data_IF_295964173821
#
_entry.id   IF_295964173821
#
_cell.length_a   1.000
_cell.length_b   1.000
_cell.length_c   1.000
_cell.angle_alpha   90.00
_cell.angle_beta   90.00
_cell.angle_gamma   90.00
#
_symmetry.space_group_name_H-M   'P 1'
#
loop_
_entity.id
_entity.type
_entity.pdbx_description
1 polymer ?
#
# COMPACT_ATOMS: atom_id res chain seq x y z
N UNK A 1 -24.46 11.98 0.97
CA UNK A 1 -23.28 11.28 -0.60
C UNK A 1 -22.92 10.52 0.14
N UNK A 2 -23.04 9.24 -0.36
CA UNK A 2 -21.67 8.51 -0.27
C UNK A 2 -20.55 8.43 -1.02
N UNK A 3 -19.55 8.33 -0.66
CA UNK A 3 -18.05 8.01 -1.35
C UNK A 3 -17.75 7.31 -3.04
N UNK A 4 -18.81 6.47 -2.64
CA UNK A 4 -18.87 5.39 -4.23
C UNK A 4 -19.61 5.95 -5.23
N UNK A 5 -20.70 7.43 -4.77
CA UNK A 5 -21.20 8.27 -6.17
C UNK A 5 -20.13 9.61 -6.23
N UNK A 6 -19.14 9.69 -5.58
CA UNK A 6 -18.54 10.68 -5.42
C UNK A 6 -16.91 10.39 -6.61
N UNK A 7 -16.63 8.99 -6.74
CA UNK A 7 -16.12 8.37 -7.40
C UNK A 7 -16.52 7.83 -8.62
N UNK A 8 -17.99 7.55 -9.23
CA UNK A 8 -18.61 7.54 -10.72
C UNK A 8 -18.61 8.94 -11.04
N UNK A 9 -19.09 9.96 -9.87
CA UNK A 9 -18.77 11.88 -11.13
C UNK A 9 -17.49 11.90 -11.76
N UNK A 10 -16.62 11.43 -10.42
CA UNK A 10 -15.17 11.77 -10.70
C UNK A 10 -14.63 10.47 -12.22
N UNK A 11 -15.17 9.95 -12.39
CA UNK A 11 -15.02 8.83 -13.48
C UNK A 11 -15.27 9.60 -15.01
N UNK A 12 -16.89 10.39 -14.56
CA UNK A 12 -17.81 10.63 -15.45
C UNK A 12 -16.71 12.09 -16.04
N UNK A 13 -16.59 12.67 -15.06
CA UNK A 13 -15.33 13.78 -15.12
C UNK A 13 -14.36 13.85 -16.14
N UNK A 14 -13.36 12.79 -15.39
CA UNK A 14 -12.26 12.34 -16.17
C UNK A 14 -12.88 11.78 -17.50
N UNK A 15 -13.90 11.15 -17.71
CA UNK A 15 -14.10 10.84 -19.37
C UNK A 15 -14.80 11.94 -20.22
N UNK A 16 -15.07 13.02 -19.06
CA UNK A 16 -15.46 14.08 -19.99
C UNK A 16 -14.04 15.32 -20.39
N UNK A 17 -12.88 15.00 -20.12
CA UNK A 17 -11.74 15.34 -20.33
C UNK A 17 -11.21 16.51 -19.39
N UNK A 18 -12.13 16.27 -18.13
CA UNK A 18 -11.73 17.50 -16.78
C UNK A 18 -10.89 16.48 -15.99
N UNK A 19 -9.62 15.98 -16.11
CA UNK A 19 -8.89 15.25 -15.16
C UNK A 19 -8.77 16.27 -13.73
N UNK A 20 -8.61 17.71 -13.98
CA UNK A 20 -8.27 18.25 -12.38
C UNK A 20 -9.27 18.19 -11.46
N UNK A 21 -11.01 18.15 -12.38
CA UNK A 21 -12.24 18.11 -11.20
C UNK A 21 -12.55 16.92 -10.84
N UNK A 22 -12.02 16.25 -11.58
CA UNK A 22 -12.02 14.22 -11.97
C UNK A 22 -11.52 13.73 -10.09
N UNK A 23 -9.62 14.67 -10.11
CA UNK A 23 -9.15 14.83 -9.11
C UNK A 23 -9.81 15.24 -7.68
N UNK A 24 -9.75 16.43 -7.61
CA UNK A 24 -10.63 16.85 -6.49
C UNK A 24 -11.79 16.15 -6.15
N UNK A 25 -12.50 15.73 -7.03
CA UNK A 25 -14.00 14.67 -6.42
C UNK A 25 -12.93 13.72 -5.94
N UNK A 26 -12.23 12.93 -6.49
CA UNK A 26 -11.53 11.70 -6.05
C UNK A 26 -10.92 11.88 -4.44
N UNK A 27 -10.61 12.97 -4.51
CA UNK A 27 -9.72 13.22 -3.20
C UNK A 27 -10.80 13.84 -2.22
N UNK A 28 -11.69 14.22 -2.59
CA UNK A 28 -13.28 14.28 -1.23
C UNK A 28 -13.32 12.58 -1.06
N UNK A 29 -13.63 12.40 -1.99
CA UNK A 29 -14.36 10.32 -2.10
C UNK A 29 -13.50 9.68 -0.80
N UNK A 30 -11.71 10.14 -1.94
CA UNK A 30 -10.90 9.25 -0.46
C UNK A 30 -10.91 10.13 0.66
N UNK A 31 -11.41 11.26 1.34
CA UNK A 31 -11.58 11.46 2.83
C UNK A 31 -12.90 10.67 3.45
N UNK A 32 -13.30 10.51 2.76
CA UNK A 32 -14.70 9.67 3.83
C UNK A 32 -14.46 8.26 3.63
N UNK A 33 -13.67 7.76 2.46
CA UNK A 33 -13.26 6.53 2.81
C UNK A 33 -12.67 6.11 3.73
N UNK A 34 -12.37 4.40 4.02
CA UNK A 34 -11.85 3.64 4.87
C UNK A 34 -12.14 2.67 4.64
N UNK A 35 -10.91 1.59 4.23
CA UNK A 35 -10.44 0.39 4.10
C UNK A 35 -10.02 0.02 5.22
N UNK A 36 -10.34 -0.89 6.23
CA UNK A 36 -9.96 -1.53 7.03
C UNK A 36 -9.01 -2.76 6.80
N UNK A 37 -7.86 -3.18 7.67
CA UNK A 37 -6.66 -4.19 7.55
C UNK A 37 -7.63 -5.59 7.06
N UNK A 38 -8.82 -5.97 6.89
CA UNK A 38 -8.93 -6.95 6.29
C UNK A 38 -10.08 -7.20 4.91
N UNK A 39 -10.22 -5.90 4.53
CA UNK A 39 -11.08 -5.57 3.35
C UNK A 39 -10.44 -5.70 1.66
N UNK A 40 -9.11 -6.61 1.15
CA UNK A 40 -8.99 -6.53 0.31
C UNK A 40 -9.77 -6.45 -0.52
N UNK A 41 -10.72 -7.13 -0.94
CA UNK A 41 -11.56 -7.66 -1.77
C UNK A 41 -12.70 -6.15 -1.76
N UNK A 42 -12.64 -4.74 -1.35
CA UNK A 42 -13.66 -3.83 -0.78
C UNK A 42 -13.63 -2.82 -2.24
N UNK A 43 -15.05 -3.20 -2.56
CA UNK A 43 -15.02 -2.48 -4.25
C UNK A 43 -14.54 -1.13 -4.35
N UNK A 44 -14.18 -0.02 -3.51
CA UNK A 44 -13.45 0.96 -3.25
C UNK A 44 -11.94 1.17 -3.77
N UNK A 45 -11.62 -0.36 -3.72
CA UNK A 45 -9.98 -0.68 -4.07
C UNK A 45 -9.82 -0.09 -5.67
N UNK A 46 -10.18 -0.60 -6.27
CA UNK A 46 -10.68 0.03 -7.59
C UNK A 46 -10.41 1.65 -8.00
N UNK A 47 -11.25 1.76 -7.15
CA UNK A 47 -11.13 2.95 -7.42
C UNK A 47 -10.36 4.24 -6.61
N UNK A 48 -9.56 3.58 -5.72
CA UNK A 48 -8.09 4.46 -5.02
C UNK A 48 -7.20 3.89 -5.78
N UNK A 49 -7.18 2.72 -6.71
CA UNK A 49 -6.12 2.45 -7.76
C UNK A 49 -6.52 3.29 -8.81
N UNK A 50 -7.18 3.74 -9.15
CA UNK A 50 -7.59 4.62 -10.18
C UNK A 50 -7.37 5.82 -9.49
N UNK A 51 -7.39 6.77 -8.86
CA UNK A 51 -7.63 7.60 -8.06
C UNK A 51 -5.66 8.13 -8.14
N UNK A 52 -5.51 6.89 -7.22
CA UNK A 52 -3.63 6.87 -7.80
C UNK A 52 -3.33 7.08 -9.06
N UNK A 53 -3.57 6.43 -10.08
CA UNK A 53 -3.35 6.02 -11.58
C UNK A 53 -3.53 8.12 -11.89
N UNK A 54 -4.46 8.60 -11.80
CA UNK A 54 -5.32 9.96 -12.12
C UNK A 54 -4.20 10.53 -11.50
N UNK A 55 -3.75 10.73 -10.26
CA UNK A 55 -2.90 11.40 -9.88
C UNK A 55 -1.17 11.35 -9.95
N UNK A 56 -0.93 10.23 -10.59
CA UNK A 56 0.41 10.14 -11.30
C UNK A 56 0.52 11.03 -12.73
N UNK A 57 -0.61 11.02 -13.25
CA UNK A 57 -0.78 11.53 -14.82
C UNK A 57 -1.02 13.43 -14.72
N UNK A 58 -1.39 13.46 -13.42
CA UNK A 58 -1.34 14.81 -13.37
C UNK A 58 -0.23 15.86 -12.83
N UNK A 59 0.59 14.52 -12.21
CA UNK A 59 2.09 15.12 -11.96
C UNK A 59 2.38 14.68 -10.20
N UNK A 60 3.47 15.33 -10.24
CA UNK A 60 4.09 14.86 -8.75
C UNK A 60 3.76 15.28 -7.70
N UNK A 61 3.08 16.89 -7.87
CA UNK A 61 2.57 18.02 -6.81
C UNK A 61 1.21 17.39 -6.35
N UNK A 62 0.09 16.59 -7.05
CA UNK A 62 -1.19 16.20 -6.75
C UNK A 62 -0.51 14.95 -6.49
N UNK A 63 0.20 13.84 -6.58
CA UNK A 63 0.46 12.65 -6.14
C UNK A 63 1.14 12.86 -4.83
N UNK A 64 2.14 13.63 -4.37
CA UNK A 64 1.93 13.87 -3.39
C UNK A 64 1.29 14.76 -2.18
N UNK A 65 0.15 15.48 -2.72
CA UNK A 65 -0.86 15.78 -1.85
C UNK A 65 -2.11 14.57 -1.83
N UNK A 66 -2.02 13.33 -2.57
CA UNK A 66 -3.18 12.13 -2.66
C UNK A 66 -2.42 11.69 -1.50
N UNK A 67 -1.34 11.02 -1.12
CA UNK A 67 -0.46 10.01 -0.27
C UNK A 67 -0.97 9.87 1.28
N UNK A 68 -0.75 11.22 1.75
CA UNK A 68 -0.76 11.04 3.32
C UNK A 68 -2.66 10.99 3.46
N UNK A 69 -3.48 11.40 2.42
CA UNK A 69 -4.78 10.70 2.16
C UNK A 69 -5.01 9.11 1.94
N UNK A 70 -4.02 8.74 1.40
CA UNK A 70 -4.18 7.58 1.13
C UNK A 70 -3.67 6.37 2.29
N UNK A 71 -2.65 6.98 3.14
CA UNK A 71 -2.43 6.02 4.22
C UNK A 71 -3.45 6.43 5.49
N UNK A 72 -4.23 7.03 5.14
CA UNK A 72 -5.57 7.60 6.26
C UNK A 72 -6.44 6.59 6.01
N UNK A 73 -7.04 6.41 4.77
CA UNK A 73 -8.25 5.88 3.89
C UNK A 73 -7.74 4.43 4.10
N UNK A 74 -6.63 3.86 3.80
CA UNK A 74 -6.35 2.72 3.66
C UNK A 74 -5.56 2.26 4.50
N UNK A 75 -6.10 0.84 5.64
CA UNK A 75 -5.49 0.36 6.41
C UNK A 75 -4.82 -1.19 5.87
N UNK A 76 -5.27 -1.37 4.40
CA UNK A 76 -5.27 -3.02 3.95
C UNK A 76 -3.43 -2.90 4.04
N UNK A 77 -2.56 -3.66 4.48
CA UNK A 77 -0.93 -3.75 3.92
C UNK A 77 -1.20 -4.26 2.02
N UNK A 78 -1.46 -5.25 1.52
CA UNK A 78 -1.54 -5.47 0.06
C UNK A 78 -2.08 -4.44 -0.74
N UNK A 79 -3.03 -3.63 -0.52
CA UNK A 79 -3.68 -2.49 -1.08
C UNK A 79 -2.61 -1.26 -1.09
N UNK A 80 -2.12 -1.13 0.02
CA UNK A 80 -1.09 0.11 -0.04
C UNK A 80 0.13 -0.57 -0.52
N UNK A 81 0.60 -1.92 -0.31
CA UNK A 81 1.77 -2.07 -1.22
C UNK A 81 1.59 -2.29 -3.08
N UNK A 82 0.35 -2.56 -3.01
CA UNK A 82 -0.55 -2.40 -4.76
C UNK A 82 0.38 -1.21 -5.15
N UNK A 83 -0.54 0.02 -4.68
CA UNK A 83 -0.35 1.27 -4.84
C UNK A 83 1.10 1.66 -4.95
N UNK A 84 1.86 1.79 -3.85
CA UNK A 84 3.59 1.56 -3.80
C UNK A 84 4.09 1.34 -4.72
N UNK A 85 4.00 -0.18 -5.28
CA UNK A 85 4.85 -0.74 -6.57
C UNK A 85 4.09 0.23 -7.75
N UNK A 86 2.81 0.39 -8.22
CA UNK A 86 2.71 1.21 -9.18
C UNK A 86 2.98 2.44 -9.33
N UNK A 87 3.53 2.97 -8.02
CA UNK A 87 3.77 4.40 -8.13
C UNK A 87 5.42 4.34 -8.65
N UNK A 88 6.23 3.17 -7.79
CA UNK A 88 7.30 2.92 -8.32
C UNK A 88 8.06 2.78 -9.49
N UNK A 89 6.68 1.99 -10.54
CA UNK A 89 7.21 1.59 -12.08
C UNK A 89 7.03 3.03 -12.69
N UNK A 90 7.96 3.04 -13.99
CA UNK A 90 7.92 3.80 -14.40
C UNK A 90 6.43 3.48 -15.50
N UNK A 91 5.89 4.73 -15.74
CA UNK A 91 4.31 4.37 -16.52
C UNK A 91 5.15 3.83 -18.46
N UNK A 92 3.82 2.84 -18.01
CA UNK A 92 4.23 2.28 -19.32
C UNK A 92 4.49 2.73 -20.71
N UNK A 93 5.39 2.34 -21.64
CA UNK A 93 5.83 3.33 -23.10
C UNK A 93 4.57 3.57 -23.65
N UNK A 94 3.68 4.33 -24.05
CA UNK A 94 2.32 4.59 -24.45
C UNK A 94 2.20 5.71 -24.04
N UNK A 95 2.42 6.34 -22.65
CA UNK A 95 1.42 7.36 -21.93
C UNK A 95 2.86 8.46 -22.18
N UNK A 96 3.18 9.48 -23.05
CA UNK A 96 4.08 10.63 -23.37
C UNK A 96 4.02 11.51 -21.79
N UNK A 97 4.53 11.01 -21.10
CA UNK A 97 5.50 12.19 -19.72
C UNK A 97 6.73 11.49 -18.86
N UNK A 98 7.58 12.61 -19.68
CA UNK A 98 9.15 12.08 -19.19
C UNK A 98 9.53 12.89 -17.79
N UNK A 99 9.68 11.56 -17.55
CA UNK A 99 9.78 11.48 -14.97
C UNK A 99 10.96 10.84 -15.00
N UNK A 100 12.17 11.55 -15.08
CA UNK A 100 13.76 10.69 -15.08
C UNK A 100 13.37 9.83 -13.11
N UNK A 101 13.96 8.74 -13.41
CA UNK A 101 14.39 7.62 -12.60
C UNK A 101 14.01 8.42 -10.86
N UNK A 102 13.22 7.68 -10.11
CA UNK A 102 13.01 8.24 -9.14
C UNK A 102 13.53 7.45 -7.65
N UNK A 103 15.39 7.40 -8.09
CA UNK A 103 15.79 6.76 -6.35
C UNK A 103 17.23 7.42 -6.85
N UNK A 104 17.13 8.44 -6.50
CA UNK A 104 18.69 9.36 -6.02
C UNK A 104 18.38 10.62 -5.55
N UNK A 105 18.46 11.17 -4.47
CA UNK A 105 18.99 12.42 -4.12
C UNK A 105 17.57 13.57 -3.49
N UNK A 106 17.84 13.62 -2.32
CA UNK A 106 17.20 14.89 -1.99
C UNK A 106 17.62 14.68 -0.06
N UNK A 107 18.59 14.92 0.34
CA UNK A 107 18.97 15.22 1.46
C UNK A 107 18.33 16.98 1.88
N UNK A 108 17.24 16.23 2.66
CA UNK A 108 16.42 17.65 3.54
C UNK A 108 15.09 17.20 4.15
N UNK A 109 14.87 16.90 5.85
CA UNK A 109 14.23 16.24 6.41
C UNK A 109 12.34 15.77 6.29
N UNK A 110 12.41 15.94 5.23
CA UNK A 110 10.82 15.57 4.47
C UNK A 110 11.47 14.13 3.43
N UNK A 111 11.09 13.27 3.99
CA UNK A 111 10.83 11.82 3.61
C UNK A 111 9.83 12.24 2.65
N UNK A 112 10.59 11.82 0.70
CA UNK A 112 10.01 11.46 0.00
C UNK A 112 8.32 11.01 -0.74
N UNK A 113 7.38 11.30 -0.89
CA UNK A 113 5.91 10.63 -0.55
C UNK A 113 5.86 9.29 -0.63
N UNK A 114 6.94 8.75 -1.45
CA UNK A 114 6.69 7.46 -1.51
C UNK A 114 7.59 6.94 -0.37
N UNK A 115 8.62 6.92 0.05
CA UNK A 115 9.30 6.87 1.58
C UNK A 115 8.20 6.54 2.38
N UNK A 116 7.30 8.07 2.94
CA UNK A 116 5.69 7.92 3.65
C UNK A 116 5.14 6.48 3.18
N UNK A 117 5.11 6.23 1.94
CA UNK A 117 3.97 5.65 1.54
C UNK A 117 4.45 3.99 1.71
N UNK A 118 5.88 3.52 1.66
CA UNK A 118 6.26 2.26 1.86
C UNK A 118 6.13 2.44 3.41
N UNK A 119 7.17 3.13 4.42
CA UNK A 119 6.76 3.58 6.12
C UNK A 119 5.65 2.79 6.41
N UNK A 120 4.63 3.87 6.02
CA UNK A 120 2.71 2.99 6.04
C UNK A 120 2.41 1.35 5.50
N UNK A 121 3.13 1.29 4.05
CA UNK A 121 2.76 -0.12 4.09
C UNK A 121 3.49 -0.98 4.82
N UNK A 122 4.69 -1.03 5.06
CA UNK A 122 5.68 -1.66 6.32
C UNK A 122 4.82 -1.83 7.49
N UNK A 123 4.46 -0.69 8.24
CA UNK A 123 3.90 -0.63 9.41
C UNK A 123 2.18 -1.31 9.36
N UNK A 124 1.86 -1.34 7.89
CA UNK A 124 0.36 -1.83 8.01
C UNK A 124 0.35 -3.33 8.06
N UNK A 125 1.41 -4.11 7.20
CA UNK A 125 2.06 -5.27 7.19
C UNK A 125 2.44 -6.19 8.62
N UNK A 126 3.08 -5.09 9.58
CA UNK A 126 3.12 -5.60 11.36
C UNK A 126 1.95 -5.25 11.91
N UNK A 127 1.24 -4.72 11.64
CA UNK A 127 0.17 -4.34 12.46
C UNK A 127 -0.83 -5.71 11.60
N UNK A 128 -0.93 -5.37 10.81
CA UNK A 128 -1.86 -7.05 10.62
C UNK A 128 -1.35 -7.96 10.58
N UNK A 129 -0.30 -8.42 10.65
CA UNK A 129 0.23 -9.45 11.30
C UNK A 129 0.33 -9.94 12.80
N UNK A 130 0.53 -8.76 13.45
CA UNK A 130 -0.08 -8.95 15.04
C UNK A 130 -1.71 -9.27 14.91
N UNK A 131 -2.15 -8.90 14.04
CA UNK A 131 -3.88 -8.87 14.23
C UNK A 131 -4.15 -10.28 13.70
N UNK A 132 -3.42 -10.44 12.78
CA UNK A 132 -4.01 -12.53 12.17
C UNK A 132 -3.61 -12.93 13.24
N UNK A 133 -2.45 -13.21 14.08
CA UNK A 133 -2.14 -14.10 14.54
C UNK A 133 -2.53 -14.44 15.60
N UNK A 134 -2.98 -13.25 16.60
CA UNK A 134 -3.69 -13.34 17.59
C UNK A 134 -4.96 -14.68 17.79
N UNK A 135 -5.53 -14.52 16.57
CA UNK A 135 -6.73 -15.61 16.10
C UNK A 135 -6.24 -16.49 15.44
N UNK A 136 -5.25 -16.82 14.87
CA UNK A 136 -5.33 -17.51 13.60
C UNK A 136 -5.38 -19.22 13.71
N UNK A 137 -5.96 -19.86 12.91
CA UNK A 137 -6.18 -21.45 13.15
C UNK A 137 -5.25 -21.91 11.98
N UNK A 138 -5.00 -23.04 11.72
CA UNK A 138 -4.34 -24.12 11.50
C UNK A 138 -4.78 -23.76 9.72
N UNK A 139 -5.78 -24.05 9.06
CA UNK A 139 -6.40 -23.64 7.96
C UNK A 139 -5.97 -22.25 7.31
N UNK A 140 -5.75 -21.57 8.28
CA UNK A 140 -4.88 -20.06 7.54
C UNK A 140 -3.70 -19.89 7.75
N UNK A 141 -2.76 -21.13 7.88
CA UNK A 141 -1.49 -21.15 7.32
C UNK A 141 -1.20 -20.73 6.54
N UNK A 142 -1.33 -21.84 5.84
CA UNK A 142 -0.51 -21.16 4.06
C UNK A 142 -1.39 -19.75 3.70
N UNK A 143 -2.09 -19.29 3.66
CA UNK A 143 -2.19 -17.88 3.35
C UNK A 143 -1.76 -16.71 4.33
N UNK A 144 -1.80 -17.32 5.60
CA UNK A 144 -0.70 -16.31 6.45
C UNK A 144 1.06 -16.36 5.81
N UNK A 145 1.40 -17.30 5.40
CA UNK A 145 2.50 -16.88 5.06
C UNK A 145 2.52 -16.92 3.35
N UNK A 146 1.57 -16.89 2.70
CA UNK A 146 2.21 -16.21 1.24
C UNK A 146 2.03 -14.79 1.69
N UNK A 147 0.80 -14.06 2.60
CA UNK A 147 0.62 -12.55 3.07
C UNK A 147 2.23 -12.23 3.70
N UNK A 148 3.13 -13.04 4.92
CA UNK A 148 4.40 -12.40 5.22
C UNK A 148 5.43 -12.63 3.51
N UNK A 149 5.21 -13.40 2.63
CA UNK A 149 5.56 -13.50 1.31
C UNK A 149 5.50 -11.98 0.28
N UNK A 150 4.10 -11.25 0.77
CA UNK A 150 3.86 -10.24 -0.22
C UNK A 150 4.86 -9.13 1.15
N UNK A 151 4.72 -9.38 2.32
CA UNK A 151 5.42 -7.98 3.38
C UNK A 151 6.28 -8.33 2.92
N UNK A 152 7.16 -9.49 2.94
CA UNK A 152 8.97 -9.47 2.62
C UNK A 152 9.25 -9.05 1.36
N UNK A 153 8.20 -8.84 0.29
CA UNK A 153 8.85 -8.06 -1.02
C UNK A 153 8.39 -5.93 -0.80
N UNK A 154 7.58 -6.57 -0.03
CA UNK A 154 7.73 -4.57 0.34
C UNK A 154 8.75 -4.08 1.02
N UNK A 155 9.15 -4.86 2.06
CA UNK A 155 10.50 -4.61 3.33
C UNK A 155 11.39 -4.33 2.15
N UNK A 156 11.67 -5.34 1.44
CA UNK A 156 12.77 -5.08 0.24
C UNK A 156 12.98 -3.94 -0.48
N UNK A 157 12.10 -3.15 -0.90
CA UNK A 157 12.09 -1.79 -1.48
C UNK A 157 12.60 -0.75 -0.51
N UNK A 158 12.84 -1.15 0.83
CA UNK A 158 13.64 -0.28 1.58
C UNK A 158 15.02 -0.60 1.13
N UNK A 159 16.15 0.46 1.30
CA UNK A 159 17.50 0.43 1.62
C UNK A 159 17.93 -1.01 2.24
N UNK A 160 17.79 -1.03 3.92
CA UNK A 160 17.84 -1.63 4.84
C UNK A 160 16.78 -2.86 5.03
N UNK A 161 15.38 -2.88 3.94
CA UNK A 161 14.76 -3.76 4.08
C UNK A 161 14.78 -5.14 4.52
N UNK A 162 15.62 -5.64 3.94
CA UNK A 162 15.99 -7.02 4.53
C UNK A 162 16.70 -7.57 5.93
N UNK A 163 17.49 -6.05 6.91
CA UNK A 163 17.57 -6.14 8.14
C UNK A 163 16.08 -6.11 8.81
N UNK A 164 15.44 -5.58 8.60
CA UNK A 164 14.35 -4.72 9.35
C UNK A 164 13.17 -6.01 8.99
N UNK A 165 13.30 -6.89 7.88
CA UNK A 165 12.47 -8.00 7.72
C UNK A 165 12.87 -9.63 8.47
N UNK A 166 14.14 -9.65 8.56
CA UNK A 166 14.65 -10.18 9.70
C UNK A 166 14.43 -10.00 11.18
N UNK A 167 14.36 -8.92 11.69
CA UNK A 167 14.40 -8.70 12.75
C UNK A 167 12.85 -8.83 13.13
N UNK A 168 11.90 -8.40 12.04
CA UNK A 168 10.78 -8.42 12.20
C UNK A 168 10.33 -10.14 12.38
N UNK A 169 10.95 -10.84 11.64
CA UNK A 169 10.55 -12.29 11.54
C UNK A 169 11.20 -12.66 12.93
N UNK A 170 12.13 -12.52 13.33
CA UNK A 170 12.57 -12.75 14.65
C UNK A 170 12.02 -12.25 15.57
N UNK A 171 11.45 -11.02 15.84
CA UNK A 171 10.60 -10.93 16.98
C UNK A 171 8.93 -11.61 17.00
N UNK A 172 8.45 -11.53 15.55
CA UNK A 172 7.52 -12.90 15.33
C UNK A 172 7.40 -14.32 16.16
N UNK A 173 8.85 -14.73 15.48
CA UNK A 173 8.73 -15.68 16.81
C UNK A 173 9.02 -16.18 17.70
N UNK A 174 9.78 -15.16 18.72
CA UNK A 174 9.42 -14.49 19.72
C UNK A 174 8.28 -14.39 20.61
N UNK A 175 7.69 -13.54 20.02
CA UNK A 175 6.73 -13.35 20.65
C UNK A 175 5.04 -14.23 20.51
N UNK A 176 4.95 -14.90 19.13
CA UNK A 176 4.28 -16.21 19.54
C UNK A 176 4.97 -17.38 19.09
N UNK A 177 5.66 -17.73 20.17
CA UNK A 177 6.44 -19.21 20.08
C UNK A 177 5.62 -20.13 20.63
N UNK A 178 4.28 -19.91 21.13
CA UNK A 178 3.51 -21.19 21.56
C UNK A 178 2.56 -21.27 19.76
N UNK A 179 3.00 -21.22 19.22
CA UNK A 179 2.84 -21.32 17.88
C UNK A 179 3.43 -22.23 17.27
N UNK A 180 4.03 -23.49 17.82
CA UNK A 180 4.92 -24.29 17.03
C UNK A 180 4.83 -24.67 15.54
N UNK A 181 3.77 -25.47 15.20
CA UNK A 181 3.78 -25.50 13.66
C UNK A 181 3.57 -24.45 12.86
N UNK A 182 2.62 -23.14 13.27
CA UNK A 182 3.41 -21.97 12.05
C UNK A 182 4.81 -21.31 12.50
N UNK A 183 5.10 -21.30 13.63
CA UNK A 183 6.85 -21.17 13.81
C UNK A 183 7.46 -21.61 13.03
N UNK A 184 7.35 -23.12 12.92
CA UNK A 184 8.03 -23.82 11.88
C UNK A 184 8.44 -23.20 10.28
N UNK A 185 6.69 -23.70 10.32
CA UNK A 185 6.27 -23.11 8.75
C UNK A 185 7.28 -21.53 8.41
N UNK A 186 7.27 -20.55 9.14
CA UNK A 186 7.62 -19.15 9.20
C UNK A 186 9.71 -19.56 9.22
N UNK A 187 9.57 -20.10 9.74
CA UNK A 187 11.13 -20.71 9.89
C UNK A 187 11.94 -21.42 8.91
N UNK A 188 11.03 -22.28 7.79
CA UNK A 188 10.91 -22.67 6.18
C UNK A 188 10.93 -22.09 5.32
N UNK A 189 10.51 -20.77 5.62
CA UNK A 189 9.96 -19.90 4.46
C UNK A 189 11.47 -18.69 4.34
N UNK A 190 11.34 -18.24 5.42
CA UNK A 190 12.02 -17.02 5.76
C UNK A 190 13.17 -17.02 6.70
N UNK A 191 13.49 -17.72 7.35
CA UNK A 191 14.60 -18.31 8.41
C UNK A 191 15.99 -18.40 7.80
#
# INVERSE_FOLDING_TARGET
MGHAHLFTIARYMEHRGLPLRAYKLAKLALSHLSISYNQDTHPAVNDVLWACSLSHSLGKNELAALVPLVIKSVQCAPVLSDILRRWSLPPLPGRRNSGKGLLSSGSDGSKTPLCQMLEAAIGAYVNTTHSRLTHISPRHYGEFIEFLGKARDTFLMAPDGHIQFGQFIENLKQTYKGKKKLMLLVRERFG
#
